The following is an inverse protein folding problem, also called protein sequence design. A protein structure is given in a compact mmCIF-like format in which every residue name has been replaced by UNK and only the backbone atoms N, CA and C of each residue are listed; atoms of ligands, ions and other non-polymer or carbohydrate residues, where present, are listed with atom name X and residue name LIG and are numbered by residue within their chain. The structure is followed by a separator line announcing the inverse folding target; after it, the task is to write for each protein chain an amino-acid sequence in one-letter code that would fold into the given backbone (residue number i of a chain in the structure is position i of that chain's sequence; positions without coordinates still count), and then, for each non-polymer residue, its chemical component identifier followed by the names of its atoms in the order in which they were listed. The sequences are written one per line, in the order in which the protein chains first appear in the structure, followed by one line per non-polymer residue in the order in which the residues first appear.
data_IF_370122876322
#
_entry.id   IF_370122876322
#
_cell.length_a   1.000
_cell.length_b   1.000
_cell.length_c   1.000
_cell.angle_alpha   90.00
_cell.angle_beta   90.00
_cell.angle_gamma   90.00
#
_symmetry.space_group_name_H-M   'P 1'
#
loop_
_entity.id
_entity.type
_entity.pdbx_description
1 polymer ?
#
# COMPACT_ATOMS: atom_id res chain seq x y z
N UNK A 1 -4.63 6.54 47.71
CA UNK A 1 -4.46 6.04 45.67
C UNK A 1 -3.23 6.85 45.20
N UNK A 2 -2.29 6.08 44.87
CA UNK A 2 -1.01 6.27 44.60
C UNK A 2 -0.73 5.19 43.67
N UNK A 3 -0.82 4.16 43.24
CA UNK A 3 -0.58 2.86 42.52
C UNK A 3 -0.26 2.68 41.11
N UNK A 4 0.22 3.79 40.10
CA UNK A 4 0.73 3.96 39.33
C UNK A 4 1.30 4.78 38.88
N UNK A 5 2.40 4.53 39.43
CA UNK A 5 3.58 5.72 39.40
C UNK A 5 5.08 4.36 39.20
N UNK A 6 4.89 4.52 37.56
CA UNK A 6 5.87 3.50 37.03
C UNK A 6 7.17 4.23 36.82
N UNK A 7 7.95 4.41 37.70
CA UNK A 7 9.55 4.97 37.18
C UNK A 7 9.40 4.46 35.86
N UNK A 8 9.61 5.55 34.81
CA UNK A 8 10.61 5.03 33.56
C UNK A 8 12.36 4.42 33.91
N UNK A 9 12.10 3.18 33.86
CA UNK A 9 13.31 2.96 33.96
C UNK A 9 13.77 2.81 32.45
N UNK A 10 15.23 3.37 32.70
CA UNK A 10 16.04 3.62 31.28
C UNK A 10 16.07 2.18 30.80
N UNK A 11 15.12 2.17 29.75
CA UNK A 11 15.56 0.59 28.52
C UNK A 11 16.48 1.60 27.82
N UNK A 12 17.83 0.46 27.94
CA UNK A 12 18.72 0.24 26.65
C UNK A 12 18.45 0.76 25.26
N UNK A 13 18.48 2.11 24.40
CA UNK A 13 18.09 2.09 23.05
C UNK A 13 18.80 1.19 22.29
N UNK A 14 20.05 0.40 22.69
CA UNK A 14 20.39 -0.66 21.99
C UNK A 14 19.86 -1.91 22.19
N UNK A 15 19.17 -2.27 23.05
CA UNK A 15 18.16 -3.14 23.13
C UNK A 15 16.88 -3.01 22.74
N UNK A 16 16.51 -1.83 22.46
CA UNK A 16 14.96 -1.35 21.83
C UNK A 16 15.19 -1.28 20.22
N UNK A 17 16.18 -0.90 19.83
CA UNK A 17 16.75 -0.85 18.09
C UNK A 17 16.55 -2.55 17.74
N UNK A 18 17.23 -3.04 18.54
CA UNK A 18 17.50 -4.55 18.09
C UNK A 18 16.29 -5.28 18.16
N UNK A 19 15.64 -5.13 19.07
CA UNK A 19 14.52 -5.22 19.14
C UNK A 19 13.41 -5.26 17.69
N UNK A 20 13.56 -4.05 17.67
CA UNK A 20 12.53 -3.43 16.40
C UNK A 20 12.91 -4.39 15.33
N UNK A 21 14.52 -3.99 15.34
CA UNK A 21 14.81 -4.77 13.78
C UNK A 21 14.00 -6.22 13.37
N UNK A 22 14.05 -6.72 14.65
CA UNK A 22 13.73 -8.49 14.67
C UNK A 22 11.96 -8.55 14.27
N UNK A 23 11.28 -7.36 14.57
CA UNK A 23 9.85 -6.94 14.53
C UNK A 23 9.95 -6.87 13.25
N UNK A 24 10.44 -5.89 12.77
CA UNK A 24 10.36 -5.49 11.58
C UNK A 24 10.62 -6.77 10.88
N UNK A 25 11.56 -7.72 10.69
CA UNK A 25 11.84 -8.94 9.95
C UNK A 25 10.53 -10.06 10.71
N UNK A 26 10.47 -9.74 11.35
CA UNK A 26 9.19 -11.12 11.54
C UNK A 26 7.89 -10.52 10.49
N UNK A 27 7.86 -9.11 10.79
CA UNK A 27 6.77 -8.73 10.22
C UNK A 27 6.87 -9.06 8.45
N UNK A 28 8.31 -8.67 7.58
CA UNK A 28 8.30 -9.26 6.01
C UNK A 28 8.04 -10.53 6.36
N UNK A 29 8.88 -11.14 7.17
CA UNK A 29 8.29 -12.72 6.89
C UNK A 29 6.86 -13.12 6.73
N UNK A 30 5.92 -12.90 8.01
CA UNK A 30 4.66 -13.13 7.86
C UNK A 30 3.61 -12.70 6.58
N UNK A 31 4.45 -11.22 5.77
CA UNK A 31 4.09 -10.86 4.64
C UNK A 31 4.50 -11.74 3.52
N UNK A 32 5.12 -12.20 3.54
CA UNK A 32 5.85 -13.17 2.07
C UNK A 32 5.00 -14.36 2.68
N UNK A 33 5.19 -15.08 3.85
CA UNK A 33 4.36 -16.49 4.01
C UNK A 33 2.72 -16.07 3.15
N UNK A 34 1.73 -14.80 3.55
CA UNK A 34 0.87 -14.53 3.34
C UNK A 34 0.89 -14.75 1.45
N UNK A 35 1.67 -14.00 1.15
CA UNK A 35 1.74 -13.92 -0.12
C UNK A 35 2.24 -15.40 -1.21
N UNK A 36 2.87 -16.28 -0.52
CA UNK A 36 3.14 -17.27 -0.83
C UNK A 36 1.95 -18.08 -0.58
N UNK A 37 1.20 -18.43 0.04
CA UNK A 37 -0.30 -18.91 0.64
C UNK A 37 -1.09 -18.92 -0.62
N UNK A 38 -1.34 -17.49 -0.53
CA UNK A 38 -2.57 -17.10 -1.69
C UNK A 38 -2.19 -17.82 -2.97
N UNK A 39 -0.35 -17.89 -3.48
CA UNK A 39 -0.15 -18.52 -4.87
C UNK A 39 -0.29 -19.85 -4.45
N UNK A 40 -0.15 -20.24 -3.62
CA UNK A 40 -0.68 -21.90 -3.81
C UNK A 40 -1.88 -22.58 -3.49
N UNK A 41 -2.84 -21.53 -2.48
CA UNK A 41 -4.20 -21.64 -2.81
C UNK A 41 -4.86 -21.51 -4.14
N UNK A 42 -4.45 -19.98 -4.57
CA UNK A 42 -4.82 -20.11 -5.98
C UNK A 42 -4.46 -21.35 -7.33
N UNK A 43 -3.20 -21.84 -6.66
CA UNK A 43 -3.09 -23.07 -7.53
C UNK A 43 -3.89 -24.07 -7.34
N UNK A 44 -3.96 -24.61 -6.89
CA UNK A 44 -4.67 -25.92 -5.74
C UNK A 44 -5.94 -25.88 -5.77
N UNK A 45 -6.55 -24.74 -5.57
CA UNK A 45 -8.43 -24.58 -5.19
C UNK A 45 -8.86 -23.75 -6.57
N UNK A 46 -8.04 -23.22 -7.49
CA UNK A 46 -8.65 -22.30 -8.41
C UNK A 46 -9.30 -20.58 -7.83
N UNK A 47 -9.62 -20.25 -8.57
CA UNK A 47 -10.35 -18.87 -8.41
C UNK A 47 -11.42 -18.74 -6.83
N UNK A 48 -11.24 -19.45 -5.91
CA UNK A 48 -11.88 -19.33 -4.80
C UNK A 48 -11.87 -18.55 -4.08
N UNK A 49 -12.45 -17.69 -3.65
CA UNK A 49 -11.68 -16.54 -2.92
C UNK A 49 -12.19 -16.28 -1.56
N UNK A 50 -12.58 -17.62 -0.98
CA UNK A 50 -12.86 -17.72 0.42
C UNK A 50 -11.72 -18.43 0.65
N UNK A 51 -11.32 -19.36 0.15
CA UNK A 51 -9.97 -19.40 0.73
C UNK A 51 -8.55 -18.69 0.89
N UNK A 52 -8.53 -17.61 0.34
CA UNK A 52 -7.65 -16.80 0.26
C UNK A 52 -7.71 -15.39 1.28
N UNK A 53 -9.33 -15.18 1.57
CA UNK A 53 -10.37 -14.46 2.53
C UNK A 53 -8.95 -13.77 3.96
N UNK A 54 -8.78 -14.41 4.46
CA UNK A 54 -8.07 -14.39 5.75
C UNK A 54 -6.47 -14.37 5.30
N UNK A 55 -6.03 -14.46 4.26
CA UNK A 55 -4.79 -13.56 4.21
C UNK A 55 -4.66 -12.41 3.43
N UNK A 56 -5.71 -12.37 2.98
CA UNK A 56 -5.87 -10.82 2.39
C UNK A 56 -5.95 -9.93 3.51
N UNK A 57 -7.08 -10.13 4.40
CA UNK A 57 -7.39 -9.53 5.26
C UNK A 57 -6.28 -8.95 6.21
N UNK A 58 -5.31 -9.98 6.23
CA UNK A 58 -4.06 -10.07 7.39
C UNK A 58 -2.99 -9.04 6.38
N UNK A 59 -2.85 -9.16 5.12
CA UNK A 59 -2.23 -8.27 4.92
C UNK A 59 -2.77 -6.45 4.54
N UNK A 60 -4.17 -6.82 4.51
CA UNK A 60 -4.98 -5.38 4.55
C UNK A 60 -4.56 -4.69 5.40
N UNK A 61 -5.15 -5.59 6.94
CA UNK A 61 -5.46 -4.85 8.18
C UNK A 61 -4.31 -4.29 8.98
N UNK A 62 -2.93 -5.11 8.44
CA UNK A 62 -2.07 -4.93 9.38
C UNK A 62 -0.93 -3.71 8.31
N UNK A 63 -1.23 -3.40 6.49
CA UNK A 63 -0.94 -2.41 6.22
C UNK A 63 -1.28 -0.97 6.49
N UNK A 64 -2.51 -0.86 7.16
CA UNK A 64 -3.07 0.16 7.05
C UNK A 64 -2.76 0.59 8.58
N UNK A 65 -2.75 -0.35 9.83
CA UNK A 65 -3.07 -0.13 11.06
C UNK A 65 -0.93 0.38 10.71
N UNK A 66 0.17 -0.66 10.60
CA UNK A 66 1.38 0.19 10.04
C UNK A 66 1.34 1.41 9.80
N UNK A 67 0.43 2.02 8.10
CA UNK A 67 0.16 3.05 7.90
C UNK A 67 0.13 3.87 8.98
N UNK A 68 -1.52 3.98 9.68
CA UNK A 68 -2.10 5.02 10.68
C UNK A 68 -1.05 5.17 11.82
N UNK A 69 -0.15 4.66 11.97
CA UNK A 69 0.68 4.63 13.16
C UNK A 69 1.80 5.21 13.19
N UNK A 70 2.60 5.11 11.88
CA UNK A 70 3.31 5.80 11.43
C UNK A 70 2.98 7.33 11.05
N UNK A 71 1.83 8.22 11.07
CA UNK A 71 1.22 8.97 11.03
C UNK A 71 0.78 9.77 12.48
N UNK A 72 0.58 8.82 13.20
CA UNK A 72 0.15 9.44 14.41
C UNK A 72 1.71 9.60 15.33
N UNK A 73 2.71 8.58 14.73
CA UNK A 73 4.20 9.25 15.32
C UNK A 73 4.66 9.95 14.80
N UNK A 74 4.42 10.89 13.99
CA UNK A 74 5.29 12.01 13.48
C UNK A 74 5.98 11.42 12.35
N UNK A 75 6.29 10.45 12.07
CA UNK A 75 7.91 9.59 11.48
C UNK A 75 7.30 9.78 9.86
N UNK A 76 5.85 9.73 9.73
CA UNK A 76 5.76 10.12 8.33
C UNK A 76 6.21 11.55 7.57
N UNK A 77 5.95 12.39 8.49
CA UNK A 77 6.54 13.58 7.56
C UNK A 77 8.02 13.68 7.43
N UNK A 78 9.01 12.85 8.49
CA UNK A 78 10.40 13.13 8.70
C UNK A 78 10.74 11.91 7.41
N UNK A 79 10.08 10.75 7.45
CA UNK A 79 10.34 10.39 6.12
C UNK A 79 10.10 10.96 4.79
N UNK A 80 9.32 11.66 4.79
CA UNK A 80 8.97 12.47 3.70
C UNK A 80 10.12 13.79 3.47
N UNK A 81 10.23 14.39 4.42
CA UNK A 81 11.44 14.94 4.19
C UNK A 81 12.73 15.02 4.04
N UNK A 82 13.32 14.02 4.55
CA UNK A 82 14.43 12.82 4.12
C UNK A 82 14.50 12.23 2.88
N UNK A 83 13.09 12.34 2.16
CA UNK A 83 13.10 11.74 0.73
C UNK A 83 13.49 13.00 -0.36
N UNK A 84 12.68 14.09 0.12
CA UNK A 84 13.02 15.20 -0.52
C UNK A 84 14.21 15.50 -0.56
N UNK A 85 14.72 15.55 0.14
CA UNK A 85 16.25 16.40 0.32
C UNK A 85 16.86 15.39 -0.12
N UNK A 86 17.19 14.03 -0.35
CA UNK A 86 17.26 13.04 -1.14
C UNK A 86 17.70 13.10 -2.40
N UNK A 87 16.21 13.03 -2.84
CA UNK A 87 15.92 12.71 -3.88
C UNK A 87 15.56 13.86 -4.80
N UNK A 88 15.84 13.59 -6.08
CA UNK A 88 15.42 14.88 -7.05
C UNK A 88 13.60 14.64 -7.12
N UNK A 89 13.62 14.01 -6.98
CA UNK A 89 11.53 13.76 -7.33
C UNK A 89 10.76 14.15 -5.78
N UNK A 90 10.12 14.99 -5.54
CA UNK A 90 9.46 14.73 -4.66
C UNK A 90 8.58 13.64 -4.14
N UNK A 91 8.26 13.06 -3.14
CA UNK A 91 7.48 11.62 -2.91
C UNK A 91 6.00 12.39 -3.26
N UNK A 92 5.75 13.42 -3.36
CA UNK A 92 4.24 13.56 -4.09
C UNK A 92 4.20 13.63 -5.37
N UNK A 93 5.15 13.88 -6.30
CA UNK A 93 5.22 13.46 -7.63
C UNK A 93 5.76 11.90 -7.83
N UNK A 94 5.81 11.49 -7.18
CA UNK A 94 6.24 9.85 -6.76
C UNK A 94 5.06 9.14 -7.13
N UNK A 95 4.40 9.32 -5.66
CA UNK A 95 2.63 8.85 -5.93
C UNK A 95 1.78 8.79 -6.48
N UNK A 96 1.89 10.57 -7.50
CA UNK A 96 1.16 10.78 -9.04
C UNK A 96 1.83 9.70 -10.03
N UNK A 97 2.88 9.80 -9.90
CA UNK A 97 3.08 8.86 -11.30
C UNK A 97 3.14 7.02 -10.60
N UNK A 98 2.94 6.92 -9.31
CA UNK A 98 2.78 5.29 -9.21
C UNK A 98 1.26 5.15 -9.63
N UNK A 99 0.44 6.17 -8.95
CA UNK A 99 -0.99 6.09 -9.46
C UNK A 99 -1.63 6.25 -10.67
N UNK A 100 -0.22 6.85 -11.88
CA UNK A 100 -0.82 6.88 -13.27
C UNK A 100 -0.14 5.18 -14.00
N UNK A 101 1.18 5.08 -13.72
CA UNK A 101 1.11 3.67 -13.84
C UNK A 101 0.34 2.40 -13.64
N UNK A 102 -0.40 2.55 -12.22
CA UNK A 102 -0.87 1.47 -11.82
C UNK A 102 -2.11 1.93 -12.83
N UNK A 103 -2.95 3.07 -13.01
CA UNK A 103 -3.91 3.16 -14.00
C UNK A 103 -3.98 2.88 -15.47
N UNK A 104 -2.96 3.16 -15.88
CA UNK A 104 -2.29 2.67 -17.74
C UNK A 104 -3.06 1.32 -17.20
N UNK A 105 -1.49 0.14 -16.47
CA UNK A 105 -1.71 -1.08 -16.36
C UNK A 105 -3.23 -2.01 -16.06
N UNK A 106 -3.88 -1.44 -15.39
CA UNK A 106 -5.33 -1.96 -15.35
C UNK A 106 -6.01 -1.69 -16.48
N UNK A 107 -5.80 -0.65 -17.12
CA UNK A 107 -6.75 -0.15 -18.27
C UNK A 107 -6.20 -1.05 -19.41
N UNK A 108 -5.18 -1.35 -19.71
CA UNK A 108 -4.40 -2.03 -20.61
C UNK A 108 -4.80 -4.01 -20.39
N UNK A 109 -4.73 -4.36 -18.90
CA UNK A 109 -5.07 -5.70 -18.52
C UNK A 109 -6.56 -5.82 -18.73
N UNK A 110 -7.45 -5.02 -18.64
CA UNK A 110 -8.99 -4.75 -19.01
C UNK A 110 -9.73 -5.09 -20.15
N UNK A 111 -8.78 -3.93 -20.89
CA UNK A 111 -8.82 -3.83 -22.54
C UNK A 111 -8.30 -5.20 -23.54
N UNK A 112 -7.34 -5.71 -23.05
CA UNK A 112 -7.15 -6.89 -23.60
C UNK A 112 -8.00 -8.38 -23.53
N UNK A 113 -8.25 -7.94 -21.92
CA UNK A 113 -8.91 -9.12 -21.80
C UNK A 113 -10.74 -9.23 -22.12
N UNK A 114 -10.84 -8.21 -22.34
CA UNK A 114 -12.50 -7.89 -22.94
C UNK A 114 -12.27 -8.08 -24.47
N UNK A 115 -11.39 -7.71 -25.21
CA UNK A 115 -11.36 -8.32 -26.73
C UNK A 115 -11.17 -9.42 -26.75
N UNK A 116 -10.07 -10.49 -25.95
CA UNK A 116 -10.34 -11.52 -26.22
C UNK A 116 -11.74 -12.22 -25.87
N UNK A 117 -12.50 -11.78 -24.87
CA UNK A 117 -13.25 -12.14 -24.26
C UNK A 117 -14.79 -12.17 -25.12
N UNK A 118 -14.46 -11.01 -25.91
CA UNK A 118 -16.02 -10.62 -26.57
C UNK A 118 -15.68 -10.07 -28.01
N UNK A 119 -14.38 -10.40 -28.35
CA UNK A 119 -13.88 -9.90 -29.55
C UNK A 119 -13.70 -10.83 -30.36
N UNK A 120 -14.87 -10.46 -31.56
CA UNK A 120 -14.80 -11.38 -32.82
C UNK A 120 -13.64 -11.03 -33.91
N UNK A 121 -12.94 -11.11 -34.92
CA UNK A 121 -11.70 -11.35 -35.57
C UNK A 121 -11.59 -9.86 -36.44
N UNK A 122 -13.37 -9.60 -36.68
CA UNK A 122 -13.40 -7.81 -37.07
C UNK A 122 -13.44 -7.52 -35.92
N UNK A 123 -13.97 -7.46 -35.03
CA UNK A 123 -14.31 -5.99 -33.72
C UNK A 123 -13.30 -6.38 -33.02
N UNK A 124 -12.66 -7.43 -32.45
CA UNK A 124 -11.55 -7.44 -31.32
C UNK A 124 -10.90 -5.78 -31.52
N UNK A 125 -10.52 -5.59 -32.16
CA UNK A 125 -9.83 -4.00 -32.00
C UNK A 125 -10.48 -3.13 -31.35
N UNK A 126 -11.96 -2.51 -32.21
CA UNK A 126 -12.56 -1.55 -31.70
C UNK A 126 -13.17 -2.48 -29.84
N UNK A 127 -13.15 -3.26 -29.70
CA UNK A 127 -13.19 -3.76 -28.31
C UNK A 127 -12.47 -3.10 -27.18
N UNK A 128 -11.25 -3.71 -27.31
CA UNK A 128 -10.07 -3.14 -27.12
C UNK A 128 -9.53 -1.77 -26.96
N UNK A 129 -10.26 -1.34 -27.96
CA UNK A 129 -9.79 0.32 -27.64
C UNK A 129 -10.72 1.13 -26.96
N UNK A 130 -11.93 0.53 -26.94
CA UNK A 130 -13.48 1.13 -26.16
C UNK A 130 -13.13 1.07 -24.86
N UNK A 131 -13.04 -0.67 -24.51
CA UNK A 131 -12.72 -0.94 -23.17
C UNK A 131 -11.69 -0.36 -22.18
N UNK A 132 -10.41 0.14 -23.36
CA UNK A 132 -9.26 0.78 -22.46
C UNK A 132 -9.08 2.04 -22.40
N UNK A 133 -9.97 2.78 -23.22
CA UNK A 133 -10.12 4.16 -22.97
C UNK A 133 -11.18 4.50 -22.14
N UNK A 134 -12.19 4.00 -21.68
CA UNK A 134 -13.53 3.94 -20.93
C UNK A 134 -12.49 3.05 -18.95
N UNK A 135 -11.83 2.62 -19.31
CA UNK A 135 -10.77 1.89 -18.16
C UNK A 135 -10.27 3.00 -17.93
N UNK A 136 -9.23 3.28 -18.59
CA UNK A 136 -8.29 4.90 -18.56
C UNK A 136 -9.12 5.73 -18.27
N UNK A 137 -9.98 6.32 -18.39
CA UNK A 137 -11.23 7.67 -17.90
C UNK A 137 -11.26 7.30 -16.46
N UNK A 138 -11.74 6.03 -15.98
CA UNK A 138 -11.85 5.57 -14.53
C UNK A 138 -11.18 5.60 -13.48
N UNK A 139 -9.76 4.39 -14.04
CA UNK A 139 -9.35 3.83 -13.16
C UNK A 139 -8.05 4.83 -12.76
N UNK A 140 -7.44 5.48 -14.10
CA UNK A 140 -6.21 6.64 -13.93
C UNK A 140 -6.40 7.60 -12.48
N UNK A 141 -7.81 8.30 -12.85
CA UNK A 141 -8.36 9.62 -11.92
C UNK A 141 -8.16 8.72 -10.45
N UNK A 142 -8.95 7.25 -10.67
CA UNK A 142 -8.96 6.87 -9.59
C UNK A 142 -8.24 6.43 -8.40
N UNK A 143 -7.04 6.33 -9.35
CA UNK A 143 -5.72 5.74 -8.68
C UNK A 143 -4.55 6.44 -8.48
N UNK A 144 -4.68 7.42 -8.75
CA UNK A 144 -3.98 8.79 -8.61
C UNK A 144 -4.57 9.41 -7.21
N UNK A 145 -5.63 9.57 -6.99
CA UNK A 145 -6.66 10.01 -5.96
C UNK A 145 -6.58 8.86 -4.81
N UNK A 146 -6.55 7.81 -4.94
CA UNK A 146 -6.18 6.41 -4.03
C UNK A 146 -4.50 6.62 -3.26
N UNK A 147 -3.66 7.36 -4.20
CA UNK A 147 -2.40 7.10 -3.42
C UNK A 147 -1.97 8.58 -2.75
N UNK A 148 -2.58 9.72 -3.75
CA UNK A 148 -1.89 11.24 -3.00
C UNK A 148 -2.97 11.55 -1.96
N UNK A 149 -4.48 11.22 -2.03
CA UNK A 149 -5.39 11.16 -0.61
C UNK A 149 -4.48 11.39 0.85
N UNK A 150 -4.13 9.80 0.89
CA UNK A 150 -3.24 9.49 1.92
C UNK A 150 -2.32 10.14 2.29
N UNK A 151 -1.54 10.50 1.53
CA UNK A 151 -0.12 11.21 1.35
C UNK A 151 -0.69 12.64 2.30
N UNK A 152 -1.78 13.24 1.35
CA UNK A 152 -2.10 14.30 1.81
C UNK A 152 -2.65 14.49 3.27
N UNK A 153 -3.50 13.67 3.50
CA UNK A 153 -3.93 13.75 4.77
C UNK A 153 -3.22 12.90 6.10
N UNK A 154 -2.35 12.24 5.92
CA UNK A 154 -1.01 12.02 6.46
C UNK A 154 -0.19 12.83 6.77
N UNK A 155 0.47 13.63 5.71
CA UNK A 155 0.90 15.02 5.74
C UNK A 155 0.89 16.01 6.79
N UNK A 156 -0.69 16.34 6.27
CA UNK A 156 -1.31 17.20 7.64
C UNK A 156 -1.45 16.88 8.90
N UNK A 157 -2.00 15.68 9.14
CA UNK A 157 -2.15 14.73 10.48
C UNK A 157 -0.79 14.88 11.10
N UNK A 158 -0.17 14.56 10.61
CA UNK A 158 1.41 14.38 10.93
C UNK A 158 2.49 15.93 11.49
N UNK A 159 2.08 16.88 10.91
CA UNK A 159 1.96 18.39 11.28
C UNK A 159 1.30 18.69 12.56
N UNK A 160 0.14 18.25 12.92
CA UNK A 160 -0.61 18.70 14.22
C UNK A 160 -0.33 18.26 15.26
N UNK A 161 0.55 17.21 15.12
CA UNK A 161 0.88 16.38 16.19
C UNK A 161 2.50 16.89 16.97
N UNK A 162 2.99 16.95 18.03
CA UNK A 162 4.12 17.28 18.15
C UNK A 162 4.93 16.21 18.80
N UNK A 163 6.20 15.67 17.96
CA UNK A 163 6.71 14.78 18.70
C UNK A 163 7.01 14.49 20.29
N UNK A 164 6.00 13.29 20.35
CA UNK A 164 6.57 12.98 21.41
C UNK A 164 7.58 12.38 21.86
N UNK A 165 8.20 13.11 23.28
CA UNK A 165 9.58 13.66 23.80
C UNK A 165 9.38 11.97 24.38
#
# INVERSE_FOLDING_TARGET
MRLFNKEKRSTDERIVNVLNKIYKEAYYLVMIMCLISIGVKYYLHGSNIKSIILELLIIFISGIYCGIRKVCLGIYIDEVEIHDRTSKISMSVKNIIIGLVSGIVISVFFGVRNSVLYGNDTNRIWYFILVFFASFMMYCPFFVLIISVPHIISRKLSKKIPPEN
#
